data_IF_805701807257
#
_entry.id   IF_805701807257
#
_cell.length_a   1.000
_cell.length_b   1.000
_cell.length_c   1.000
_cell.angle_alpha   90.00
_cell.angle_beta   90.00
_cell.angle_gamma   90.00
#
_symmetry.space_group_name_H-M   'P 1'
#
loop_
_entity.id
_entity.type
_entity.pdbx_description
1 polymer ?
#
# COMPACT_ATOMS: atom_id res chain seq x y z
N UNK A 1 3.93 -8.53 -10.92
CA UNK A 1 4.98 -9.01 -9.67
C UNK A 1 6.40 -9.18 -10.00
N UNK A 2 6.25 -10.34 -10.40
CA UNK A 2 7.26 -11.23 -11.09
C UNK A 2 8.27 -10.65 -12.42
N UNK A 3 7.29 -9.81 -13.23
CA UNK A 3 7.76 -9.23 -14.42
C UNK A 3 8.09 -7.94 -14.44
N UNK A 4 8.10 -7.59 -13.44
CA UNK A 4 8.36 -6.14 -13.05
C UNK A 4 9.81 -6.15 -13.04
N UNK A 5 10.74 -4.89 -13.51
CA UNK A 5 12.19 -4.44 -13.61
C UNK A 5 12.24 -2.97 -13.16
N UNK A 6 13.71 -2.77 -12.94
CA UNK A 6 13.72 -1.66 -12.51
C UNK A 6 15.33 -1.38 -13.11
N UNK A 7 15.76 -0.73 -13.80
CA UNK A 7 17.21 -0.38 -14.34
C UNK A 7 17.94 0.36 -13.28
N UNK A 8 18.83 -0.97 -12.92
CA UNK A 8 20.26 -0.12 -11.81
C UNK A 8 21.25 0.21 -12.58
N UNK A 9 20.74 1.31 -12.82
CA UNK A 9 22.34 2.12 -12.91
C UNK A 9 22.96 2.35 -11.20
N UNK A 10 24.29 3.27 -11.01
CA UNK A 10 24.99 3.57 -10.16
C UNK A 10 24.07 4.34 -8.81
N UNK A 11 23.15 5.42 -9.32
CA UNK A 11 22.15 5.76 -8.49
C UNK A 11 21.23 4.75 -7.97
N UNK A 12 20.28 4.19 -8.77
CA UNK A 12 19.55 2.68 -7.96
C UNK A 12 20.25 2.09 -7.46
N UNK A 13 21.52 1.60 -7.83
CA UNK A 13 22.37 0.46 -7.06
C UNK A 13 22.42 0.63 -5.65
N UNK A 14 22.50 2.02 -5.00
CA UNK A 14 22.86 2.50 -3.94
C UNK A 14 21.61 2.73 -3.31
N UNK A 15 20.78 3.35 -3.72
CA UNK A 15 19.63 3.82 -3.07
C UNK A 15 18.34 2.78 -2.58
N UNK A 16 17.96 1.60 -4.14
CA UNK A 16 16.75 1.22 -4.18
C UNK A 16 17.19 -0.55 -3.34
N UNK A 17 16.06 -0.46 -2.61
CA UNK A 17 16.47 -2.19 -1.96
C UNK A 17 16.01 -2.87 -3.16
N UNK A 18 17.22 -4.09 -2.85
CA UNK A 18 17.32 -4.92 -4.16
C UNK A 18 17.47 -6.32 -3.31
N UNK A 19 17.68 -6.72 -1.99
CA UNK A 19 17.87 -7.66 -1.02
C UNK A 19 16.88 -8.67 -1.26
N UNK A 20 16.62 -9.55 -0.49
CA UNK A 20 15.76 -10.68 -0.25
C UNK A 20 14.55 -10.16 0.13
N UNK A 21 13.41 -10.27 -0.56
CA UNK A 21 11.92 -9.79 0.11
C UNK A 21 11.63 -8.45 -0.89
N UNK A 22 12.52 -7.69 -1.35
CA UNK A 22 12.55 -6.79 -2.50
C UNK A 22 11.22 -7.17 -3.57
N UNK A 23 10.38 -5.90 -4.06
CA UNK A 23 9.79 -6.01 -5.27
C UNK A 23 10.81 -5.68 -6.25
N UNK A 24 11.97 -5.13 -6.54
CA UNK A 24 12.74 -4.36 -6.80
C UNK A 24 13.45 -5.38 -7.97
N UNK A 25 13.22 -6.00 -9.25
CA UNK A 25 14.03 -7.03 -9.70
C UNK A 25 14.29 -6.12 -10.51
N UNK A 26 16.61 -6.64 -10.97
CA UNK A 26 17.15 -5.91 -11.90
C UNK A 26 16.64 -6.07 -13.42
N UNK A 27 17.41 -4.97 -14.09
CA UNK A 27 17.72 -4.99 -15.73
C UNK A 27 18.76 -3.79 -15.70
N UNK A 28 19.60 -4.10 -16.87
CA UNK A 28 20.02 -3.11 -17.74
C UNK A 28 19.80 -2.60 -18.28
N UNK A 29 20.88 -1.26 -18.67
CA UNK A 29 19.78 -0.13 -19.49
C UNK A 29 19.46 -0.59 -20.94
N UNK A 30 20.54 -1.57 -21.64
CA UNK A 30 20.28 -1.72 -23.08
C UNK A 30 18.87 -2.76 -23.08
N UNK A 31 18.59 -3.40 -22.08
CA UNK A 31 17.34 -4.51 -22.27
C UNK A 31 16.36 -3.31 -22.02
N UNK A 32 16.58 -2.60 -20.77
CA UNK A 32 15.22 -1.39 -20.55
C UNK A 32 15.21 -0.71 -22.58
N UNK A 33 16.06 0.01 -23.12
CA UNK A 33 16.29 0.35 -24.20
C UNK A 33 15.38 -0.56 -25.25
N UNK A 34 15.83 -1.91 -25.31
CA UNK A 34 15.57 -3.08 -26.52
C UNK A 34 13.56 -2.86 -25.94
N UNK A 35 13.56 -3.16 -24.89
CA UNK A 35 11.85 -3.17 -24.63
C UNK A 35 11.07 -2.01 -24.94
N UNK A 36 11.49 -0.46 -24.41
CA UNK A 36 11.31 0.94 -25.22
C UNK A 36 10.88 1.02 -26.32
N UNK A 37 12.06 0.59 -27.37
CA UNK A 37 12.15 0.65 -28.31
C UNK A 37 10.88 -0.03 -29.28
N UNK A 38 10.94 -1.78 -28.83
CA UNK A 38 9.76 -2.34 -28.84
C UNK A 38 8.38 -1.89 -28.86
N UNK A 39 8.31 -0.97 -27.76
CA UNK A 39 6.77 -0.36 -27.21
C UNK A 39 6.60 0.88 -28.04
N UNK A 40 7.53 1.76 -28.66
CA UNK A 40 7.38 3.01 -29.57
C UNK A 40 6.97 2.48 -31.02
N UNK A 41 7.61 1.61 -31.18
CA UNK A 41 7.53 1.02 -33.05
C UNK A 41 6.11 0.16 -32.94
N UNK A 42 5.58 -0.40 -31.87
CA UNK A 42 3.93 -0.93 -31.75
C UNK A 42 3.08 0.30 -32.06
N UNK A 43 3.55 1.45 -30.57
CA UNK A 43 2.48 2.54 -30.70
C UNK A 43 2.58 3.01 -31.89
N UNK A 44 3.47 3.45 -32.93
CA UNK A 44 3.56 4.45 -33.80
C UNK A 44 3.16 3.50 -35.03
N UNK A 45 2.69 1.95 -34.78
CA UNK A 45 2.01 1.11 -36.17
C UNK A 45 0.65 1.45 -36.03
N UNK A 46 0.30 1.77 -34.89
CA UNK A 46 -1.29 1.90 -34.58
C UNK A 46 -1.63 2.86 -35.11
N UNK A 47 -2.53 3.24 -36.09
CA UNK A 47 -3.61 4.21 -36.40
C UNK A 47 -4.52 5.31 -35.69
N UNK A 48 -3.88 4.94 -34.62
CA UNK A 48 -4.18 5.63 -33.43
C UNK A 48 -3.62 5.85 -32.02
N UNK A 49 -3.39 6.44 -31.00
CA UNK A 49 -2.83 6.14 -29.75
C UNK A 49 -3.57 7.52 -29.07
N UNK A 50 -3.47 6.79 -27.36
CA UNK A 50 -4.04 8.09 -26.49
C UNK A 50 -3.39 8.85 -25.72
N UNK A 51 -2.56 9.73 -26.05
CA UNK A 51 -2.29 10.97 -25.16
C UNK A 51 -2.92 11.47 -23.88
N UNK A 52 -2.61 11.10 -22.37
CA UNK A 52 -3.00 11.70 -21.49
C UNK A 52 -2.04 12.63 -20.35
N UNK A 53 -1.85 13.82 -20.67
CA UNK A 53 -1.27 14.42 -19.53
C UNK A 53 -2.02 14.70 -18.60
N UNK A 54 -1.12 14.41 -16.76
CA UNK A 54 -2.02 14.16 -15.75
C UNK A 54 -0.79 14.96 -14.65
N UNK A 55 -1.39 15.50 -13.39
CA UNK A 55 -0.64 15.32 -12.43
C UNK A 55 -0.36 13.91 -11.25
N UNK A 56 0.42 14.21 -10.26
CA UNK A 56 0.38 13.72 -8.99
C UNK A 56 1.11 14.28 -8.22
N UNK A 57 0.24 13.95 -7.01
CA UNK A 57 0.27 14.88 -5.16
C UNK A 57 -0.72 16.40 -5.70
N UNK A 58 -1.41 16.20 -4.99
CA UNK A 58 -2.11 17.74 -4.93
C UNK A 58 -1.41 18.80 -4.28
N UNK A 59 0.04 18.60 -3.47
CA UNK A 59 0.41 19.42 -2.87
C UNK A 59 1.76 19.86 -4.31
N UNK A 60 1.00 21.72 -4.94
CA UNK A 60 1.84 22.43 -6.50
C UNK A 60 3.39 22.13 -6.02
N UNK A 61 3.99 22.46 -5.08
CA UNK A 61 5.35 22.51 -4.97
C UNK A 61 5.79 20.97 -4.91
N UNK A 62 5.17 19.86 -4.79
CA UNK A 62 5.71 18.44 -4.76
C UNK A 62 4.81 17.83 -6.33
N UNK A 63 4.27 18.44 -6.55
CA UNK A 63 3.56 18.03 -7.99
C UNK A 63 5.05 17.49 -8.91
N UNK A 64 3.93 16.55 -9.60
CA UNK A 64 4.86 15.47 -10.52
C UNK A 64 3.74 15.63 -12.12
N UNK A 65 4.40 15.86 -12.85
CA UNK A 65 3.90 15.42 -14.28
C UNK A 65 3.95 14.59 -15.06
N UNK A 66 3.09 14.33 -15.54
CA UNK A 66 3.23 12.66 -15.90
C UNK A 66 2.73 12.93 -17.23
N UNK A 67 3.05 11.87 -18.73
CA UNK A 67 2.76 11.88 -19.72
C UNK A 67 2.48 10.20 -19.64
N UNK A 68 0.88 10.22 -20.19
CA UNK A 68 1.01 8.11 -20.37
C UNK A 68 0.20 8.05 -21.86
N UNK A 69 0.93 7.76 -22.44
CA UNK A 69 0.73 7.10 -23.71
C UNK A 69 0.29 5.33 -23.82
N UNK A 70 -1.04 5.29 -24.37
CA UNK A 70 -1.39 4.05 -24.18
C UNK A 70 -1.97 3.64 -25.71
N UNK A 71 -2.04 2.44 -26.02
CA UNK A 71 -2.70 1.92 -27.40
C UNK A 71 -3.98 2.02 -27.01
N UNK A 72 -4.69 1.99 -25.96
CA UNK A 72 -6.38 1.60 -25.61
C UNK A 72 -6.61 2.32 -24.84
N UNK A 73 -8.13 3.29 -25.61
CA UNK A 73 -8.80 4.14 -24.98
C UNK A 73 -9.52 3.93 -23.62
N UNK A 74 -9.48 2.91 -22.97
CA UNK A 74 -9.60 2.48 -21.50
C UNK A 74 -8.53 2.81 -20.75
N UNK A 75 -7.34 2.76 -21.18
CA UNK A 75 -6.24 2.93 -20.80
C UNK A 75 -6.00 3.99 -20.16
N UNK A 76 -6.09 5.45 -21.38
CA UNK A 76 -5.99 6.63 -20.73
C UNK A 76 -7.26 7.02 -20.37
N UNK A 77 -8.77 6.39 -20.16
CA UNK A 77 -9.77 6.79 -19.06
C UNK A 77 -9.07 6.31 -17.69
N UNK A 78 -8.61 5.00 -17.66
CA UNK A 78 -8.17 4.70 -16.73
C UNK A 78 -7.58 5.62 -15.35
N UNK A 79 -6.51 6.19 -16.20
CA UNK A 79 -5.53 7.08 -15.77
C UNK A 79 -6.16 8.66 -15.47
N UNK A 80 -6.66 8.85 -16.59
CA UNK A 80 -7.75 10.07 -16.67
C UNK A 80 -8.70 9.47 -14.96
N UNK A 81 -8.97 8.85 -14.67
CA UNK A 81 -9.63 8.70 -13.30
C UNK A 81 -8.78 8.65 -12.19
N UNK A 82 -8.00 7.88 -12.53
CA UNK A 82 -6.71 7.98 -11.18
C UNK A 82 -6.05 8.92 -10.76
N UNK A 83 -5.49 9.58 -12.01
CA UNK A 83 -4.70 11.30 -11.61
C UNK A 83 -5.13 12.01 -11.41
N UNK A 84 -4.56 13.44 -11.12
CA UNK A 84 -5.35 14.53 -10.72
C UNK A 84 -5.18 15.26 -12.38
N UNK A 85 -6.39 15.84 -12.88
CA UNK A 85 -6.74 16.51 -14.21
C UNK A 85 -6.38 17.76 -13.78
N UNK A 86 -5.39 17.99 -15.23
CA UNK A 86 -4.73 19.40 -15.40
C UNK A 86 -6.06 20.18 -15.38
N UNK A 87 -6.56 21.21 -15.24
CA UNK A 87 -7.20 22.41 -15.96
C UNK A 87 -6.57 22.73 -17.61
N UNK A 88 -7.43 23.55 -18.28
CA UNK A 88 -7.12 23.47 -19.77
C UNK A 88 -5.93 24.77 -19.64
N UNK A 89 -5.44 25.35 -19.02
CA UNK A 89 -4.52 26.59 -19.28
C UNK A 89 -3.17 25.43 -18.60
N UNK A 90 -3.73 25.05 -17.77
CA UNK A 90 -2.47 24.01 -17.29
C UNK A 90 -1.79 22.93 -18.23
N UNK A 91 -2.90 22.68 -19.04
CA UNK A 91 -2.45 21.60 -20.38
C UNK A 91 -1.49 22.64 -21.28
N UNK A 92 -1.72 23.69 -21.78
CA UNK A 92 -1.26 24.78 -22.75
C UNK A 92 0.06 24.62 -22.30
N UNK A 93 0.15 25.21 -21.00
CA UNK A 93 1.69 25.23 -20.35
C UNK A 93 2.18 24.36 -19.60
N UNK A 94 1.75 22.65 -20.04
CA UNK A 94 2.19 21.37 -19.29
C UNK A 94 3.44 21.46 -19.53
N UNK A 95 4.21 22.00 -20.88
CA UNK A 95 5.79 21.64 -21.39
C UNK A 95 6.37 20.37 -21.40
N UNK A 96 7.24 19.48 -20.45
CA UNK A 96 8.07 18.50 -20.60
C UNK A 96 7.07 17.72 -19.25
N UNK A 97 7.00 16.25 -19.60
CA UNK A 97 6.31 15.91 -18.38
C UNK A 97 7.45 14.88 -17.46
N UNK A 98 7.77 15.25 -16.12
CA UNK A 98 8.55 14.52 -15.63
C UNK A 98 8.83 13.29 -15.46
N UNK A 99 8.18 12.65 -16.23
CA UNK A 99 7.39 11.20 -15.98
C UNK A 99 6.92 10.93 -17.03
N UNK A 100 7.49 9.53 -18.06
CA UNK A 100 6.35 9.27 -19.15
C UNK A 100 6.36 7.42 -19.01
N UNK A 101 4.86 6.92 -19.28
CA UNK A 101 4.59 5.92 -19.55
C UNK A 101 4.46 5.13 -21.40
N UNK A 102 4.95 4.67 -21.52
CA UNK A 102 4.54 4.12 -22.90
C UNK A 102 3.24 2.57 -22.39
N UNK A 103 2.65 2.71 -22.28
CA UNK A 103 1.36 1.74 -22.36
C UNK A 103 1.42 0.57 -23.82
N UNK A 104 1.97 0.04 -24.33
CA UNK A 104 2.44 -1.03 -25.07
C UNK A 104 1.57 -1.95 -24.51
N UNK A 105 1.12 -2.34 -23.77
CA UNK A 105 0.37 -3.92 -22.59
C UNK A 105 -0.27 -4.69 -24.29
N UNK A 106 -0.67 -4.14 -25.08
CA UNK A 106 -0.95 -5.60 -26.26
C UNK A 106 -0.18 -6.15 -27.01
N UNK A 107 1.44 -5.90 -26.88
CA UNK A 107 2.19 -6.44 -27.37
C UNK A 107 3.32 -7.17 -26.51
N UNK A 108 3.05 -7.70 -27.10
CA UNK A 108 4.05 -9.14 -25.78
C UNK A 108 5.35 -9.29 -25.75
N UNK A 109 6.45 -8.68 -24.71
CA UNK A 109 7.79 -8.59 -24.74
C UNK A 109 8.83 -10.42 -25.41
N UNK A 110 9.85 -9.78 -26.25
CA UNK A 110 10.65 -10.74 -26.47
C UNK A 110 11.20 -11.31 -25.19
N UNK A 111 10.34 -12.52 -25.05
CA UNK A 111 11.17 -13.46 -23.81
C UNK A 111 12.37 -14.19 -23.83
N UNK A 112 13.07 -13.60 -24.74
CA UNK A 112 14.52 -14.38 -25.29
C UNK A 112 15.36 -12.60 -25.07
N UNK A 113 14.92 -12.13 -24.45
CA UNK A 113 15.67 -10.76 -24.47
C UNK A 113 16.16 -10.94 -22.60
N UNK A 114 17.42 -10.56 -22.49
CA UNK A 114 17.99 -10.63 -21.24
C UNK A 114 16.80 -9.93 -20.63
N UNK A 115 16.91 -10.82 -19.44
CA UNK A 115 16.01 -10.38 -17.73
C UNK A 115 14.84 -10.51 -17.94
N UNK A 116 14.43 -11.19 -19.40
CA UNK A 116 13.23 -11.23 -18.80
C UNK A 116 12.83 -12.98 -18.71
N UNK A 117 11.52 -13.17 -18.08
CA UNK A 117 10.89 -14.55 -17.60
C UNK A 117 9.56 -14.64 -18.26
N UNK A 118 9.10 -14.16 -19.33
CA UNK A 118 8.05 -14.25 -19.54
C UNK A 118 7.72 -13.48 -21.40
N UNK A 119 6.58 -13.85 -21.76
CA UNK A 119 6.19 -12.01 -23.20
C UNK A 119 5.71 -11.03 -21.96
N UNK A 120 5.37 -11.14 -20.64
CA UNK A 120 5.46 -9.56 -20.00
C UNK A 120 6.39 -9.22 -19.22
N UNK A 121 6.32 -7.47 -19.64
CA UNK A 121 7.94 -6.98 -18.97
C UNK A 121 6.74 -5.43 -18.65
N UNK A 122 7.00 -5.03 -17.08
CA UNK A 122 6.71 -3.92 -16.55
C UNK A 122 8.24 -3.55 -16.49
N UNK A 123 8.84 -2.23 -16.98
CA UNK A 123 10.10 -2.05 -16.89
C UNK A 123 9.92 -0.32 -16.27
N UNK A 124 10.62 -0.28 -15.31
CA UNK A 124 10.03 1.18 -14.86
C UNK A 124 12.23 1.79 -15.37
N UNK A 125 12.53 2.94 -15.79
CA UNK A 125 13.79 3.29 -15.34
C UNK A 125 13.89 4.70 -14.91
N UNK A 126 14.16 5.14 -13.26
CA UNK A 126 14.12 5.98 -12.78
C UNK A 126 14.91 7.39 -13.04
N UNK A 127 16.51 7.20 -13.99
CA UNK A 127 17.18 7.87 -14.24
C UNK A 127 16.68 8.48 -15.76
N UNK A 128 16.21 8.01 -16.82
CA UNK A 128 15.39 8.55 -18.19
C UNK A 128 13.82 8.93 -17.66
N UNK A 129 13.07 8.50 -16.60
CA UNK A 129 12.33 8.45 -16.07
C UNK A 129 10.87 8.43 -17.38
N UNK A 130 11.47 6.89 -17.49
CA UNK A 130 10.53 6.13 -18.09
C UNK A 130 9.95 4.92 -17.46
N UNK A 131 8.77 4.66 -17.77
CA UNK A 131 8.08 2.91 -17.45
C UNK A 131 7.43 2.87 -18.90
N UNK A 132 7.88 1.33 -19.11
CA UNK A 132 6.99 0.79 -20.20
C UNK A 132 6.51 -0.80 -20.00
N UNK A 133 5.00 -1.19 -20.66
CA UNK A 133 4.73 -1.52 -20.33
C UNK A 133 4.26 -2.95 -21.59
N UNK A 134 4.68 -4.17 -21.27
CA UNK A 134 4.30 -5.20 -22.88
C UNK A 134 3.52 -6.09 -22.27
N UNK A 135 2.86 -6.60 -22.78
CA UNK A 135 2.09 -8.26 -22.45
C UNK A 135 1.48 -8.29 -21.49
N UNK A 136 0.97 -7.51 -20.86
CA UNK A 136 -0.12 -6.77 -20.11
C UNK A 136 -1.00 -5.97 -20.38
N UNK A 137 -2.91 -6.23 -20.52
CA UNK A 137 -3.17 -5.24 -20.26
C UNK A 137 -3.92 -4.74 -19.08
N UNK A 138 -3.62 -5.45 -18.26
CA UNK A 138 -4.00 -4.76 -17.00
C UNK A 138 -3.61 -3.56 -16.30
N UNK A 139 -4.89 -2.25 -16.19
CA UNK A 139 -4.34 -1.21 -16.44
C UNK A 139 -3.51 -0.73 -14.84
N UNK A 140 -4.21 -1.48 -14.04
CA UNK A 140 -3.49 -1.21 -12.59
C UNK A 140 -1.51 -1.26 -12.88
N UNK A 141 -1.03 -1.68 -13.68
CA UNK A 141 0.22 -1.73 -13.80
C UNK A 141 0.52 -0.10 -13.74
N UNK A 142 0.09 0.50 -14.59
CA UNK A 142 0.12 2.10 -14.53
C UNK A 142 0.56 3.10 -13.50
N UNK A 143 -0.65 2.95 -12.55
CA UNK A 143 -1.19 3.34 -11.31
C UNK A 143 -0.07 2.83 -10.28
N UNK A 144 -0.06 1.61 -10.46
CA UNK A 144 1.00 0.99 -9.22
C UNK A 144 2.88 1.26 -9.63
N UNK A 145 3.15 1.77 -11.37
CA UNK A 145 4.52 1.96 -11.31
C UNK A 145 4.34 3.40 -11.09
N UNK A 146 3.33 4.33 -11.23
CA UNK A 146 3.53 6.09 -11.05
C UNK A 146 3.95 6.11 -9.39
N UNK A 147 2.88 5.15 -8.60
CA UNK A 147 2.76 4.81 -7.05
C UNK A 147 4.49 4.48 -6.71
N UNK A 148 4.99 3.37 -7.59
CA UNK A 148 6.23 2.72 -6.87
C UNK A 148 7.53 4.09 -7.07
N UNK A 149 7.28 5.31 -8.43
CA UNK A 149 7.88 6.52 -8.71
C UNK A 149 8.05 7.46 -7.50
N UNK A 150 6.20 7.29 -6.76
CA UNK A 150 6.33 8.22 -5.76
C UNK A 150 6.84 8.12 -4.10
N UNK A 151 7.23 6.60 -4.39
CA UNK A 151 7.62 5.83 -3.02
C UNK A 151 9.36 5.99 -3.49
N UNK A 152 9.72 6.43 -4.60
CA UNK A 152 10.89 6.84 -4.61
C UNK A 152 11.36 8.49 -4.60
N UNK A 153 10.54 9.22 -5.38
CA UNK A 153 10.56 10.48 -5.27
C UNK A 153 10.55 11.46 -4.19
N UNK A 154 9.40 10.97 -3.48
CA UNK A 154 9.03 11.79 -2.67
C UNK A 154 9.86 11.62 -0.98
N UNK A 155 10.35 10.56 -0.74
CA UNK A 155 11.48 10.23 0.64
C UNK A 155 12.82 10.73 0.07
N UNK A 156 13.23 10.79 -1.58
CA UNK A 156 14.27 11.87 -1.60
C UNK A 156 14.18 12.90 -1.40
N UNK A 157 12.52 14.05 -1.52
CA UNK A 157 12.00 14.83 -1.19
C UNK A 157 12.15 15.39 0.86
N UNK A 158 12.74 14.31 1.47
CA UNK A 158 12.19 14.51 2.83
C UNK A 158 10.45 13.77 2.90
N UNK A 159 9.66 14.09 2.00
CA UNK A 159 7.92 13.44 2.08
C UNK A 159 8.17 11.81 2.17
N UNK A 160 7.11 11.66 3.11
CA UNK A 160 6.93 10.28 3.26
C UNK A 160 5.83 9.82 2.57
N UNK A 161 5.94 9.00 1.68
CA UNK A 161 4.82 8.28 0.55
C UNK A 161 4.68 7.40 1.46
N UNK A 162 3.33 6.74 1.39
CA UNK A 162 2.45 5.29 2.02
C UNK A 162 1.41 5.15 1.48
N UNK A 163 1.26 3.66 1.47
CA UNK A 163 0.29 3.43 0.88
C UNK A 163 -1.56 3.03 1.86
N UNK A 164 -2.12 4.05 2.06
CA UNK A 164 -2.92 4.28 3.22
C UNK A 164 -3.64 5.30 2.37
N UNK A 165 -5.25 5.01 2.91
CA UNK A 165 -6.44 5.98 2.67
C UNK A 165 -6.50 7.09 3.33
N UNK A 166 -7.40 7.99 4.06
CA UNK A 166 -6.66 8.94 4.62
C UNK A 166 -8.27 9.65 4.36
N UNK A 167 -8.61 10.28 5.62
CA UNK A 167 -9.89 10.69 5.90
C UNK A 167 -9.68 12.53 6.95
N UNK A 168 -10.86 13.69 7.09
CA UNK A 168 -10.27 14.33 8.27
C UNK A 168 -11.86 14.51 8.79
N UNK A 169 -12.13 15.06 10.00
CA UNK A 169 -13.08 15.12 10.35
C UNK A 169 -13.14 16.48 10.19
N UNK A 170 -14.84 16.88 10.79
CA UNK A 170 -14.86 18.40 10.59
C UNK A 170 -13.95 19.58 11.36
N UNK A 171 -13.39 19.44 12.44
CA UNK A 171 -12.44 19.47 13.09
C UNK A 171 -10.87 20.20 12.68
N UNK A 172 -10.62 19.15 11.32
CA UNK A 172 -9.96 18.99 10.58
C UNK A 172 -8.62 17.88 11.41
N UNK A 173 -9.26 16.95 11.91
CA UNK A 173 -8.35 15.54 12.66
C UNK A 173 -8.15 14.72 11.66
N UNK A 174 -6.92 14.50 11.30
CA UNK A 174 -6.91 13.73 9.34
C UNK A 174 -6.38 12.43 10.62
N UNK A 175 -6.81 10.95 10.36
CA UNK A 175 -6.37 9.58 10.33
C UNK A 175 -6.28 8.86 8.37
N UNK A 176 -4.90 8.27 9.31
CA UNK A 176 -4.56 7.76 8.03
C UNK A 176 -4.73 5.54 8.34
N UNK A 177 -5.68 5.56 7.16
CA UNK A 177 -6.19 3.74 6.83
C UNK A 177 -4.71 3.28 6.44
N UNK A 178 -4.24 1.94 6.94
CA UNK A 178 -3.63 1.03 6.25
C UNK A 178 -3.98 0.12 5.34
N UNK A 179 -3.94 -0.41 4.03
CA UNK A 179 -4.51 -1.16 3.45
C UNK A 179 -5.90 -0.84 2.94
N UNK A 180 -6.45 0.18 2.67
CA UNK A 180 -7.89 0.50 1.93
C UNK A 180 -7.29 0.62 0.36
N UNK A 181 -8.46 0.52 -0.18
CA UNK A 181 -8.48 0.07 -1.52
C UNK A 181 -9.67 0.58 -2.68
N UNK A 182 -8.93 1.56 -3.15
CA UNK A 182 -10.38 2.00 -4.30
C UNK A 182 -10.06 2.81 -5.54
N UNK A 183 -11.05 2.38 -6.58
CA UNK A 183 -10.24 3.48 -8.15
C UNK A 183 -11.61 3.41 -8.86
N UNK A 184 -11.63 4.93 -8.70
CA UNK A 184 -12.83 5.91 -8.90
C UNK A 184 -13.00 7.06 -8.73
N UNK A 185 -13.11 7.79 -10.01
CA UNK A 185 -12.93 9.66 -9.82
C UNK A 185 -13.18 10.12 -8.49
N UNK A 186 -11.99 11.04 -7.56
CA UNK A 186 -12.30 11.20 -6.54
C UNK A 186 -13.69 12.18 -6.13
N UNK A 187 -14.37 12.72 -7.22
CA UNK A 187 -15.46 13.79 -7.05
C UNK A 187 -17.34 12.82 -7.31
N UNK A 188 -16.90 11.52 -7.19
CA UNK A 188 -18.07 10.52 -6.90
C UNK A 188 -18.19 10.69 -5.44
N UNK A 189 -16.91 10.74 -4.88
CA UNK A 189 -17.59 10.55 -3.18
C UNK A 189 -17.87 11.99 -2.82
N UNK A 190 -19.00 12.35 -2.47
CA UNK A 190 -19.45 13.18 -2.07
C UNK A 190 -18.92 14.51 -0.91
N UNK A 191 -18.42 13.49 -0.08
CA UNK A 191 -17.38 13.86 1.17
C UNK A 191 -15.82 14.15 0.75
N UNK A 192 -15.76 14.08 -0.61
CA UNK A 192 -14.16 14.49 -0.29
C UNK A 192 -13.57 15.70 -0.32
N UNK A 193 -12.56 15.52 0.46
CA UNK A 193 -11.92 17.06 0.16
C UNK A 193 -11.28 17.06 -0.93
N UNK A 194 -11.74 18.17 -1.95
CA UNK A 194 -10.58 18.99 -2.91
C UNK A 194 -10.28 19.87 -2.77
N UNK A 195 -9.16 20.61 -2.91
CA UNK A 195 -8.09 19.81 -3.22
C UNK A 195 -7.71 18.62 -2.11
N UNK A 196 -7.11 16.93 -2.65
CA UNK A 196 -6.95 16.36 -1.13
C UNK A 196 -5.85 16.79 -0.29
N UNK A 197 -5.32 17.45 0.40
CA UNK A 197 -4.46 17.90 1.09
C UNK A 197 -5.13 18.15 2.25
N UNK A 198 -4.63 18.13 3.85
CA UNK A 198 -4.61 18.41 4.78
C UNK A 198 -3.89 18.04 5.83
N UNK A 199 -4.06 18.67 7.12
CA UNK A 199 -2.82 18.97 7.81
C UNK A 199 -2.02 17.48 8.61
N UNK A 200 -1.53 17.69 9.48
CA UNK A 200 -0.76 16.72 10.17
C UNK A 200 -1.37 15.23 11.04
N UNK A 201 -1.71 13.83 10.48
CA UNK A 201 -2.78 13.06 10.91
C UNK A 201 -2.19 13.60 12.51
N UNK A 202 -3.33 12.82 12.92
CA UNK A 202 -3.42 12.61 15.04
C UNK A 202 -3.20 11.20 15.03
N UNK A 203 -3.72 10.45 13.73
CA UNK A 203 -4.31 8.77 14.22
C UNK A 203 -3.44 7.95 12.98
N UNK A 204 -2.70 7.00 13.03
CA UNK A 204 -2.43 6.54 12.31
C UNK A 204 -3.02 5.14 12.76
N UNK A 205 -3.85 3.98 12.15
CA UNK A 205 -4.42 2.96 11.67
C UNK A 205 -3.89 1.77 10.96
N UNK A 206 -3.11 0.81 11.61
CA UNK A 206 -3.06 -0.11 10.77
C UNK A 206 -3.85 -1.20 10.81
N UNK A 207 -4.81 -1.30 9.50
CA UNK A 207 -5.65 -2.44 9.46
C UNK A 207 -5.08 -4.04 9.16
N UNK A 208 -5.23 -4.64 9.99
CA UNK A 208 -5.20 -6.28 9.92
C UNK A 208 -6.34 -6.97 9.33
N UNK A 209 -6.41 -7.65 8.30
CA UNK A 209 -7.46 -8.92 8.15
C UNK A 209 -6.81 -10.20 8.22
N UNK A 210 -6.98 -10.31 10.08
CA UNK A 210 -6.25 -11.61 10.79
C UNK A 210 -7.38 -12.75 10.45
N UNK A 211 -7.26 -13.69 9.83
CA UNK A 211 -8.12 -14.58 9.24
C UNK A 211 -7.51 -16.24 10.47
N UNK A 212 -6.77 -15.75 11.41
CA UNK A 212 -6.14 -17.00 12.62
C UNK A 212 -7.21 -16.27 13.82
N UNK A 213 -7.57 -15.44 13.48
CA UNK A 213 -8.81 -14.66 14.73
C UNK A 213 -8.29 -14.61 16.24
N UNK A 214 -6.89 -13.93 16.58
CA UNK A 214 -6.07 -14.20 17.68
C UNK A 214 -6.06 -12.53 17.76
N UNK A 215 -5.88 -11.69 17.15
CA UNK A 215 -5.70 -10.04 17.29
C UNK A 215 -6.77 -10.09 17.73
N UNK A 216 -6.43 -8.75 19.18
CA UNK A 216 -7.65 -8.33 19.51
C UNK A 216 -8.15 -7.03 18.28
N UNK A 217 -9.79 -6.88 18.24
CA UNK A 217 -10.58 -5.93 17.53
C UNK A 217 -9.76 -4.51 17.32
N UNK A 218 -8.87 -4.22 18.57
CA UNK A 218 -8.71 -3.09 18.56
C UNK A 218 -6.96 -2.96 19.89
N UNK A 219 -6.26 -2.29 19.33
CA UNK A 219 -5.10 -2.10 20.03
C UNK A 219 -4.54 -0.52 19.90
N UNK A 220 -4.10 -0.14 21.25
CA UNK A 220 -3.44 1.13 21.13
C UNK A 220 -1.88 0.33 21.28
N UNK A 221 -1.31 1.32 20.07
CA UNK A 221 0.83 1.04 19.98
C UNK A 221 1.27 1.94 20.62
N UNK A 222 1.86 1.56 20.94
CA UNK A 222 3.20 2.42 21.20
C UNK A 222 4.03 2.75 20.15
N UNK A 223 4.88 3.71 20.07
CA UNK A 223 6.16 4.01 18.89
C UNK A 223 6.96 2.74 18.04
N UNK A 224 7.12 1.40 19.45
CA UNK A 224 8.26 0.96 18.97
C UNK A 224 7.36 -1.03 18.08
N UNK A 225 6.12 -0.43 18.50
CA UNK A 225 4.96 -1.62 18.57
C UNK A 225 4.23 -1.61 16.82
N UNK A 226 4.24 -0.12 16.54
CA UNK A 226 3.76 0.77 15.48
C UNK A 226 4.89 0.18 14.37
N UNK A 227 5.76 0.67 14.64
CA UNK A 227 6.85 0.13 13.32
C UNK A 227 7.08 -0.88 12.90
N UNK A 228 6.95 -2.03 14.47
CA UNK A 228 6.98 -3.21 14.38
C UNK A 228 6.17 -3.89 13.30
N UNK A 229 4.75 -3.34 13.66
CA UNK A 229 3.48 -3.89 12.62
C UNK A 229 3.66 -3.17 11.48
N UNK A 230 4.07 -2.14 11.33
CA UNK A 230 4.22 -1.36 10.12
C UNK A 230 5.21 -1.77 9.26
N UNK A 231 6.00 -2.49 9.51
CA UNK A 231 7.12 -3.12 8.71
C UNK A 231 6.81 -4.39 8.06
N UNK A 232 6.18 -5.15 9.29
CA UNK A 232 5.60 -6.27 9.16
C UNK A 232 4.49 -6.48 8.34
N UNK A 233 3.62 -5.42 8.27
CA UNK A 233 2.52 -5.50 7.50
C UNK A 233 1.69 -6.11 7.07
N UNK A 234 1.30 -6.82 8.34
CA UNK A 234 0.59 -8.05 8.55
C UNK A 234 -0.85 -8.21 8.02
N UNK A 235 -1.80 -8.96 7.21
CA UNK A 235 -2.93 -9.33 7.05
C UNK A 235 -2.80 -11.21 6.52
N UNK A 236 -3.49 -11.30 6.49
CA UNK A 236 -4.04 -12.85 5.57
C UNK A 236 -5.00 -12.86 4.87
N UNK A 237 -4.33 -13.92 3.40
CA UNK A 237 -5.43 -14.27 2.65
C UNK A 237 -6.29 -15.36 3.01
N UNK A 238 -7.55 -15.21 3.04
CA UNK A 238 -9.08 -16.04 3.03
C UNK A 238 -8.61 -17.03 1.96
N UNK A 239 -8.96 -18.29 2.56
CA UNK A 239 -9.48 -19.40 1.66
C UNK A 239 -11.10 -19.54 1.18
N UNK A 240 -10.16 -19.47 -0.79
CA UNK A 240 -11.40 -19.25 -1.24
C UNK A 240 -11.68 -17.83 -2.23
N UNK A 241 -11.19 -16.76 -1.67
CA UNK A 241 -10.73 -15.73 -1.95
C UNK A 241 -9.99 -15.47 -3.23
N UNK A 242 -8.64 -16.38 -3.22
CA UNK A 242 -7.61 -16.47 -4.35
C UNK A 242 -7.78 -17.90 -4.41
N UNK A 243 -7.19 -18.24 -6.15
CA UNK A 243 -7.05 -19.69 -6.35
C UNK A 243 -5.39 -20.24 -6.04
N UNK A 244 -6.52 -21.28 -5.16
CA UNK A 244 -5.22 -22.54 -4.83
C UNK A 244 -5.36 -22.15 -3.19
N UNK A 245 -6.48 -21.13 -2.70
CA UNK A 245 -5.86 -21.11 -0.95
C UNK A 245 -6.97 -21.71 -0.57
N UNK A 246 -6.83 -23.03 0.03
CA UNK A 246 -7.45 -24.06 0.74
C UNK A 246 -7.95 -23.53 2.38
N UNK A 247 -6.81 -23.00 2.98
CA UNK A 247 -7.00 -22.42 4.40
C UNK A 247 -6.33 -20.91 4.46
N UNK A 248 -6.54 -20.27 5.80
CA UNK A 248 -5.69 -19.56 6.40
C UNK A 248 -4.07 -19.03 6.10
N UNK A 249 -4.10 -18.10 5.26
CA UNK A 249 -2.55 -18.02 4.86
C UNK A 249 -1.82 -16.52 5.63
N UNK A 250 -1.37 -16.34 6.70
CA UNK A 250 -0.13 -15.20 6.69
C UNK A 250 0.01 -14.24 5.42
N UNK A 251 0.31 -13.77 5.29
CA UNK A 251 0.62 -12.66 4.20
C UNK A 251 1.67 -11.52 5.08
N UNK A 252 2.63 -11.25 4.96
CA UNK A 252 3.92 -9.89 5.35
C UNK A 252 3.68 -9.30 3.92
N UNK A 253 3.06 -8.16 3.89
CA UNK A 253 3.37 -6.90 3.12
C UNK A 253 3.86 -5.67 3.46
N UNK A 254 5.48 -5.46 3.59
CA UNK A 254 6.09 -4.61 4.42
C UNK A 254 5.63 -3.07 3.62
N UNK A 255 5.02 -2.39 4.76
CA UNK A 255 4.96 -0.66 5.02
C UNK A 255 3.60 -1.25 4.19
N UNK A 256 2.87 -1.91 4.58
CA UNK A 256 1.45 -2.49 3.80
C UNK A 256 1.05 -2.25 2.33
N UNK A 257 2.13 -2.19 1.66
CA UNK A 257 2.59 -1.84 0.46
C UNK A 257 4.03 -3.03 -0.01
N UNK A 258 4.31 -3.44 -0.08
CA UNK A 258 5.39 -4.46 -0.28
C UNK A 258 5.88 -4.50 -1.71
N UNK A 259 4.82 -4.26 -2.68
CA UNK A 259 4.94 -4.83 -4.17
C UNK A 259 5.42 -3.01 -4.70
N UNK A 260 5.28 -1.92 -4.02
CA UNK A 260 5.48 -0.49 -4.43
C UNK A 260 6.15 -0.04 -3.80
N UNK A 261 6.75 -0.58 -2.80
CA UNK A 261 8.37 0.20 -1.90
C UNK A 261 9.50 0.16 -2.72
N UNK A 262 10.14 1.15 -3.00
CA UNK A 262 11.50 1.47 -3.54
C UNK A 262 12.79 1.49 -2.71
N UNK A 263 12.42 1.87 -1.85
CA UNK A 263 13.65 1.71 -0.33
C UNK A 263 13.55 0.67 0.52
N UNK A 264 14.82 0.40 1.53
CA UNK A 264 14.35 -0.53 2.43
C UNK A 264 13.13 -0.48 3.30
N UNK A 265 12.44 -1.23 3.84
CA UNK A 265 10.96 -0.74 4.71
C UNK A 265 11.27 0.24 6.11
N UNK A 266 13.01 0.06 6.56
CA UNK A 266 13.22 0.31 7.75
C UNK A 266 13.12 1.99 7.42
N UNK A 267 13.60 2.67 5.97
CA UNK A 267 13.83 3.80 5.69
C UNK A 267 12.31 4.71 5.58
N UNK A 268 11.03 4.05 5.24
CA UNK A 268 10.05 4.53 5.27
C UNK A 268 9.31 4.48 6.78
N UNK A 269 10.00 3.12 7.86
CA UNK A 269 9.27 3.09 9.20
C UNK A 269 10.25 4.41 9.95
N UNK A 270 11.32 4.77 9.67
CA UNK A 270 12.21 5.81 10.41
C UNK A 270 11.36 7.43 10.31
N UNK A 271 11.21 7.13 8.83
CA UNK A 271 10.36 8.68 8.71
C UNK A 271 8.93 8.28 9.20
N UNK A 272 8.21 7.46 9.04
CA UNK A 272 7.13 7.70 9.84
C UNK A 272 7.24 8.05 11.53
N UNK A 273 7.96 7.19 12.51
CA UNK A 273 8.53 7.40 13.40
C UNK A 273 8.44 8.69 14.05
N UNK A 274 9.78 9.52 12.68
CA UNK A 274 9.68 11.12 13.21
C UNK A 274 8.61 12.08 12.74
N UNK A 275 7.68 11.70 12.26
CA UNK A 275 6.69 12.49 11.59
C UNK A 275 5.71 12.00 12.90
N UNK A 276 5.72 11.21 13.09
CA UNK A 276 4.27 10.33 14.65
C UNK A 276 4.86 11.03 15.64
N UNK A 277 6.22 11.06 16.10
CA UNK A 277 6.81 11.72 17.40
C UNK A 277 6.89 13.94 17.23
N UNK A 278 6.76 14.49 16.02
CA UNK A 278 6.92 15.73 15.89
C UNK A 278 5.60 16.34 15.83
N UNK A 279 4.71 15.18 15.21
CA UNK A 279 3.20 15.94 15.70
C UNK A 279 2.18 15.55 16.58
N UNK A 280 2.75 14.68 17.62
CA UNK A 280 1.81 13.93 18.18
C UNK A 280 1.12 12.97 17.70
N UNK A 281 1.36 11.73 16.66
CA UNK A 281 0.20 11.00 16.22
C UNK A 281 -0.20 9.98 17.23
N UNK A 282 -1.11 9.05 17.38
CA UNK A 282 -0.93 7.96 17.72
C UNK A 282 -1.55 6.80 16.99
N UNK A 283 -0.84 5.76 17.37
CA UNK A 283 -0.82 4.22 16.64
C UNK A 283 -1.66 3.04 17.58
N UNK A 284 -2.63 2.82 15.77
CA UNK A 284 -3.55 2.20 16.48
C UNK A 284 -3.39 0.67 15.45
N UNK A 285 -3.47 -0.75 16.03
CA UNK A 285 -3.77 -1.48 15.20
C UNK A 285 -5.44 -2.27 15.20
N UNK A 286 -6.28 -2.18 14.19
CA UNK A 286 -7.29 -2.77 14.00
C UNK A 286 -7.55 -4.00 13.38
N UNK A 287 -8.18 -5.13 13.58
CA UNK A 287 -8.55 -5.96 12.98
C UNK A 287 -9.88 -6.45 12.60
N UNK A 288 -9.94 -6.22 10.95
CA UNK A 288 -10.98 -6.06 10.31
C UNK A 288 -11.25 -7.79 10.29
N UNK A 289 -10.55 -8.96 10.40
CA UNK A 289 -10.90 -9.92 10.07
C UNK A 289 -11.97 -11.08 11.35
N UNK A 290 -11.04 -12.04 11.73
CA UNK A 290 -12.22 -13.05 12.38
C UNK A 290 -11.56 -12.80 13.66
N UNK A 291 -12.89 -13.10 14.81
CA UNK A 291 -12.80 -13.36 16.17
C UNK A 291 -13.47 -14.73 16.57
N UNK A 292 -13.22 -15.59 17.48
CA UNK A 292 -14.39 -16.23 18.18
C UNK A 292 -13.26 -17.90 17.63
N UNK A 293 -12.19 -17.77 16.60
CA UNK A 293 -11.83 -18.89 15.80
C UNK A 293 -10.96 -18.40 14.41
N UNK A 294 -10.26 -19.34 13.77
CA UNK A 294 -10.14 -19.09 12.65
C UNK A 294 -11.12 -19.18 11.62
N UNK A 295 -10.64 -19.10 10.39
CA UNK A 295 -11.82 -19.02 9.22
C UNK A 295 -12.71 -20.54 9.44
N UNK A 296 -13.35 -20.23 8.99
CA UNK A 296 -14.54 -21.99 9.00
C UNK A 296 -14.68 -21.84 10.52
N UNK A 297 -14.08 -21.82 11.70
CA UNK A 297 -14.87 -21.89 12.29
C UNK A 297 -15.44 -20.16 13.36
N UNK A 298 -14.37 -19.50 13.28
CA UNK A 298 -14.74 -18.41 14.15
C UNK A 298 -15.43 -17.59 12.60
N UNK A 299 -16.18 -16.12 13.43
CA UNK A 299 -16.96 -15.57 12.27
C UNK A 299 -15.77 -13.83 11.99
N UNK A 300 -16.30 -13.17 11.04
CA UNK A 300 -15.43 -12.05 10.52
C UNK A 300 -15.87 -10.83 11.84
N UNK A 301 -14.83 -10.16 12.43
CA UNK A 301 -15.48 -9.22 13.08
C UNK A 301 -16.90 -7.89 12.71
N UNK A 302 -18.03 -7.68 13.08
CA UNK A 302 -19.09 -7.16 12.63
C UNK A 302 -18.89 -5.76 12.82
N UNK A 303 -18.90 -5.30 11.13
CA UNK A 303 -18.51 -4.09 10.70
C UNK A 303 -18.98 -2.99 11.26
N UNK A 304 -20.65 -2.86 12.04
CA UNK A 304 -20.85 -1.89 13.04
C UNK A 304 -20.20 -2.06 14.02
N UNK A 305 -19.42 -2.73 14.80
CA UNK A 305 -18.17 -2.81 15.86
C UNK A 305 -16.95 -2.01 15.60
N UNK A 306 -16.75 -3.04 14.12
CA UNK A 306 -15.78 -2.02 13.57
C UNK A 306 -15.61 -0.26 13.67
N UNK A 307 -16.69 0.00 13.00
CA UNK A 307 -17.25 1.63 13.15
C UNK A 307 -17.03 2.18 14.44
N UNK A 308 -17.71 1.63 15.09
CA UNK A 308 -17.58 2.13 16.42
C UNK A 308 -16.20 2.08 16.87
N UNK A 309 -15.36 0.99 17.09
CA UNK A 309 -14.06 1.07 17.28
C UNK A 309 -13.42 2.20 16.48
N UNK A 310 -13.80 2.88 15.49
CA UNK A 310 -13.07 3.60 14.49
C UNK A 310 -13.71 5.35 14.97
N UNK A 311 -15.04 5.45 15.09
CA UNK A 311 -14.89 6.62 15.86
C UNK A 311 -14.89 6.71 17.33
N UNK A 312 -14.47 5.78 17.79
CA UNK A 312 -14.11 5.90 19.65
C UNK A 312 -12.54 6.17 19.44
N UNK A 313 -11.83 6.07 18.21
CA UNK A 313 -10.74 6.32 17.83
C UNK A 313 -10.43 7.82 17.78
N UNK A 314 -11.23 8.19 16.87
CA UNK A 314 -12.04 9.60 16.59
C UNK A 314 -12.24 10.92 17.26
N UNK A 315 -13.15 10.45 18.09
CA UNK A 315 -13.38 11.02 19.26
C UNK A 315 -12.51 11.42 20.46
N UNK A 316 -11.15 10.73 20.54
CA UNK A 316 -10.72 10.27 21.57
C UNK A 316 -10.80 9.72 22.59
N UNK A 317 -11.88 9.21 22.66
CA UNK A 317 -12.15 8.61 23.86
C UNK A 317 -11.09 7.25 24.50
N UNK A 318 -10.73 5.96 23.37
CA UNK A 318 -9.32 5.48 23.37
C UNK A 318 -8.04 6.18 23.93
N UNK A 319 -8.30 7.56 24.13
CA UNK A 319 -6.74 8.40 24.66
C UNK A 319 -6.54 7.93 26.10
N UNK A 320 -7.86 8.16 26.58
CA UNK A 320 -8.12 7.88 27.96
C UNK A 320 -8.74 6.39 28.45
N UNK A 321 -9.14 5.59 27.68
CA UNK A 321 -9.79 4.75 28.29
C UNK A 321 -9.33 3.80 29.29
N UNK A 322 -9.33 2.90 30.21
CA UNK A 322 -8.68 1.74 30.69
C UNK A 322 -8.11 0.41 29.67
N UNK A 323 -6.93 -0.07 30.08
CA UNK A 323 -5.92 -0.51 28.96
C UNK A 323 -5.75 -1.89 29.94
N UNK A 324 -5.74 -3.08 29.43
CA UNK A 324 -4.79 -4.40 29.60
C UNK A 324 -3.90 -4.79 28.65
N UNK A 325 -3.10 -5.58 28.87
CA UNK A 325 -2.06 -6.02 27.90
C UNK A 325 -2.30 -7.68 27.72
N UNK A 326 -2.65 -7.60 26.30
CA UNK A 326 -2.67 -9.19 26.24
C UNK A 326 -1.27 -9.81 25.84
N UNK A 327 -1.08 -11.35 26.41
CA UNK A 327 -0.29 -12.34 26.51
C UNK A 327 0.73 -12.43 25.08
N UNK A 328 1.62 -12.72 25.11
CA UNK A 328 2.66 -12.49 23.92
C UNK A 328 3.11 -11.51 23.19
N UNK A 329 1.59 -10.90 22.41
CA UNK A 329 2.60 -9.96 21.64
C UNK A 329 2.88 -8.45 22.52
N UNK A 330 1.81 -8.46 23.46
CA UNK A 330 2.10 -6.86 24.62
C UNK A 330 1.44 -5.79 23.99
N UNK A 331 -0.05 -6.11 23.80
CA UNK A 331 -0.97 -5.36 22.93
C UNK A 331 -1.53 -4.67 24.00
N UNK A 332 -1.62 -3.12 23.99
CA UNK A 332 -2.86 -2.59 24.89
C UNK A 332 -3.90 -2.84 24.04
N UNK A 333 -5.25 -3.34 25.01
CA UNK A 333 -6.33 -3.11 24.41
C UNK A 333 -7.41 -2.86 25.44
N UNK A 334 -8.67 -2.19 25.14
CA UNK A 334 -9.13 -1.28 26.13
C UNK A 334 -10.11 -2.51 26.63
N UNK A 335 -10.63 -2.17 28.20
CA UNK A 335 -11.52 -3.01 28.88
C UNK A 335 -12.80 -2.95 28.20
N UNK A 336 -13.11 -1.71 27.34
CA UNK A 336 -14.47 -1.74 27.22
C UNK A 336 -14.68 -0.41 26.41
N UNK A 337 -15.80 -0.23 25.21
CA UNK A 337 -16.11 0.81 24.13
C UNK A 337 -17.28 0.68 24.30
N UNK A 338 -18.18 2.06 24.26
CA UNK A 338 -19.64 2.28 24.04
C UNK A 338 -19.97 1.49 22.47
N UNK A 339 -20.98 0.69 22.65
CA UNK A 339 -21.61 0.19 21.62
C UNK A 339 -20.98 -1.01 21.19
N UNK A 340 -19.52 -1.66 21.86
CA UNK A 340 -19.19 -2.62 21.42
C UNK A 340 -18.76 -3.89 22.56
N UNK A 341 -19.18 -5.19 22.55
CA UNK A 341 -19.49 -6.11 23.81
C UNK A 341 -17.91 -6.29 24.00
N UNK A 342 -17.82 -6.01 25.25
CA UNK A 342 -16.69 -6.41 26.19
C UNK A 342 -15.60 -7.45 25.76
N UNK A 343 -16.57 -8.97 25.84
CA UNK A 343 -16.14 -9.92 25.32
C UNK A 343 -15.76 -9.86 23.95
N UNK A 344 -15.79 -9.70 23.31
CA UNK A 344 -14.69 -9.37 22.25
C UNK A 344 -13.51 -8.66 22.22
N UNK A 345 -13.50 -7.71 22.85
CA UNK A 345 -12.04 -6.99 23.07
C UNK A 345 -10.81 -7.60 23.28
N UNK A 346 -10.77 -8.81 24.41
CA UNK A 346 -9.98 -9.52 24.53
C UNK A 346 -10.21 -10.97 24.06
N UNK A 347 -9.47 -11.47 22.37
CA UNK A 347 -10.04 -12.11 21.70
C UNK A 347 -9.71 -14.06 22.48
N UNK A 348 -9.10 -13.86 23.15
CA UNK A 348 -9.22 -15.03 24.34
C UNK A 348 -10.86 -15.58 24.71
N UNK A 349 -11.34 -14.39 25.10
CA UNK A 349 -12.72 -14.71 25.73
C UNK A 349 -14.18 -15.34 24.57
N UNK A 350 -13.71 -14.92 23.24
CA UNK A 350 -14.70 -15.38 22.17
C UNK A 350 -14.63 -16.61 21.82
N UNK A 351 -13.34 -17.39 22.03
CA UNK A 351 -12.81 -19.15 21.59
C UNK A 351 -13.29 -19.76 22.69
N UNK A 352 -14.11 -20.55 22.16
CA UNK A 352 -14.74 -21.83 22.74
C UNK A 352 -13.11 -22.72 23.61
N UNK A 353 -12.78 -23.21 22.83
CA UNK A 353 -11.41 -23.83 22.89
C UNK A 353 -10.70 -22.70 23.30
N UNK A 354 -10.30 -22.89 24.69
CA UNK A 354 -8.99 -21.56 25.11
C UNK A 354 -7.36 -22.04 24.83
N UNK A 355 -7.31 -23.85 24.46
CA UNK A 355 -5.95 -23.92 24.16
C UNK A 355 -5.79 -24.11 22.53
N UNK A 356 -7.01 -24.21 21.97
CA UNK A 356 -6.23 -23.77 20.21
C UNK A 356 -6.08 -22.18 20.19
N UNK A 357 -6.95 -21.46 20.79
CA UNK A 357 -6.37 -20.45 21.23
C UNK A 357 -5.15 -19.86 21.07
N UNK A 358 -4.34 -20.22 22.16
CA UNK A 358 -3.31 -20.33 22.57
C UNK A 358 -1.79 -20.37 21.82
N UNK A 359 -2.56 -22.00 21.30
CA UNK A 359 -1.98 -22.54 19.86
C UNK A 359 -1.71 -21.62 18.43
N UNK A 360 -2.80 -20.65 18.55
CA UNK A 360 -3.02 -20.00 17.54
C UNK A 360 -2.34 -19.03 17.14
N UNK A 361 -2.03 -18.72 18.91
CA UNK A 361 -1.51 -16.87 19.13
C UNK A 361 -0.18 -17.22 19.03
N UNK A 362 0.51 -18.30 19.21
CA UNK A 362 1.77 -18.86 19.58
C UNK A 362 2.42 -18.92 17.98
N UNK A 363 1.31 -19.54 17.16
CA UNK A 363 1.62 -20.04 15.66
C UNK A 363 1.78 -18.54 15.08
N UNK A 364 0.94 -17.78 15.37
CA UNK A 364 0.96 -16.75 14.33
C UNK A 364 2.61 -15.46 15.03
N UNK A 365 2.89 -15.38 16.46
CA UNK A 365 3.51 -15.25 17.03
C UNK A 365 5.19 -15.51 16.30
N UNK A 366 5.09 -16.48 16.31
CA UNK A 366 5.95 -17.33 15.81
C UNK A 366 6.43 -17.06 13.91
N UNK A 367 5.21 -17.05 13.16
CA UNK A 367 5.62 -16.22 12.38
C UNK A 367 5.76 -14.64 11.80
N UNK A 368 5.04 -13.94 12.68
CA UNK A 368 6.23 -12.21 12.91
C UNK A 368 7.65 -11.99 13.08
N UNK A 369 7.71 -13.13 14.00
CA UNK A 369 9.43 -13.34 14.14
C UNK A 369 10.36 -13.83 13.12
N UNK A 370 9.38 -15.08 12.30
CA UNK A 370 10.58 -15.08 10.80
C UNK A 370 10.30 -14.27 10.28
N UNK A 371 9.28 -13.61 9.68
CA UNK A 371 9.32 -12.97 9.10
C UNK A 371 10.07 -10.88 9.23
N UNK A 372 10.57 -10.94 10.35
CA UNK A 372 10.54 -9.52 10.70
C UNK A 372 12.40 -9.91 11.08
N UNK A 373 13.36 -11.23 10.47
CA UNK A 373 14.24 -11.98 10.21
C UNK A 373 15.06 -11.26 9.12
N UNK A 374 13.76 -10.68 7.82
CA UNK A 374 14.21 -10.39 6.56
C UNK A 374 15.09 -9.21 6.44
N UNK A 375 14.21 -8.27 7.94
CA UNK A 375 14.85 -7.24 7.73
C UNK A 375 15.66 -6.62 9.12
N UNK A 376 16.51 -7.88 9.57
CA UNK A 376 17.23 -7.65 10.54
C UNK A 376 18.76 -7.93 9.92
N UNK A 377 18.94 -7.66 9.01
CA UNK A 377 20.03 -7.85 8.40
C UNK A 377 20.25 -6.88 7.08
#
# INVERSE_FOLDING_TARGET
PRDKRVVKDEAAAQELWWGKGSPNIEMDEHTFLTNRERAVDYLNSLDKVFVNDQFLNWDPENRIKVRIISARAYHSLFMHNMCIRPTDEELESFGTPDFTIYNAGQFPCNRYTHYMTSSTSVDINLARREMVILGTQYAGEMKKGLFGVMHYLMPRRGILSLHSGSNMGKDGDVALFFNTRAAYPIEYIPNAKIPCVGPHPKNVILLACDAFGVLPPVSKLNLAQTMYHFISGYTALVAGTEDGIKEPQATFSACFGAAFIMLHPTKYAAMLAEKMQKYGATGWLVNTGWSGGRYGVGKRIRLPYTRKIIDAIHSGELLTANYKKTEVFGLEIPTEIDGVPSEILDPINTWTDKAAYKETLLRLAGLFKNNFEVFAS
#
